data_IF_446519872302
#
_entry.id   IF_446519872302
#
_cell.length_a   1.000
_cell.length_b   1.000
_cell.length_c   1.000
_cell.angle_alpha   90.00
_cell.angle_beta   90.00
_cell.angle_gamma   90.00
#
_symmetry.space_group_name_H-M   'P 1'
#
loop_
_entity.id
_entity.type
_entity.pdbx_description
1 polymer ?
#
# COMPACT_ATOMS: atom_id res chain seq x y z
N UNK A 1 22.41 14.72 -6.02
CA UNK A 1 22.01 15.49 -5.79
C UNK A 1 20.46 15.85 -6.15
N UNK A 2 20.21 15.34 -7.45
CA UNK A 2 19.14 15.52 -8.23
C UNK A 2 17.76 14.58 -7.64
N UNK A 3 17.97 13.16 -7.18
CA UNK A 3 17.00 12.61 -6.09
C UNK A 3 16.76 13.37 -5.25
N UNK A 4 17.46 14.23 -4.48
CA UNK A 4 17.53 14.98 -3.35
C UNK A 4 16.59 16.29 -2.95
N UNK A 5 17.05 16.73 -4.44
CA UNK A 5 16.32 17.85 -4.73
C UNK A 5 14.77 17.88 -5.39
N UNK A 6 14.61 16.55 -5.49
CA UNK A 6 12.88 16.07 -6.35
C UNK A 6 12.34 15.74 -4.84
N UNK A 7 12.64 14.99 -3.97
CA UNK A 7 12.46 14.74 -2.25
C UNK A 7 12.03 16.23 -1.54
N UNK A 8 13.12 16.73 -1.50
CA UNK A 8 12.71 18.36 -0.58
C UNK A 8 11.75 19.29 -1.50
N UNK A 9 11.88 19.28 -2.55
CA UNK A 9 10.37 20.25 -3.41
C UNK A 9 9.08 19.69 -3.78
N UNK A 10 9.25 18.14 -4.15
CA UNK A 10 7.99 17.35 -4.79
C UNK A 10 7.11 16.37 -3.53
N UNK A 11 7.74 16.18 -2.51
CA UNK A 11 7.10 15.07 -1.17
C UNK A 11 5.86 15.63 -0.92
N UNK A 12 5.98 16.70 -0.36
CA UNK A 12 4.62 17.48 -0.19
C UNK A 12 3.63 16.80 -1.12
N UNK A 13 3.92 17.16 -2.77
CA UNK A 13 3.18 16.91 -3.80
C UNK A 13 2.59 15.47 -3.97
N UNK A 14 3.42 14.20 -3.39
CA UNK A 14 2.96 12.88 -3.55
C UNK A 14 1.58 12.83 -3.18
N UNK A 15 1.07 13.37 -2.35
CA UNK A 15 -0.54 12.91 -1.10
C UNK A 15 -1.56 13.62 -2.16
N UNK A 16 -1.02 14.60 -2.18
CA UNK A 16 -2.21 15.29 -3.44
C UNK A 16 -2.29 14.62 -4.35
N UNK A 17 -1.34 14.58 -5.68
CA UNK A 17 -1.24 13.80 -6.53
C UNK A 17 -2.28 12.59 -6.66
N UNK A 18 -1.67 11.59 -5.34
CA UNK A 18 -2.31 10.67 -5.09
C UNK A 18 -3.83 10.59 -4.66
N UNK A 19 -4.20 11.53 -4.25
CA UNK A 19 -5.73 11.36 -3.95
C UNK A 19 -6.64 12.13 -5.09
N UNK A 20 -6.11 12.88 -5.78
CA UNK A 20 -6.49 13.62 -6.75
C UNK A 20 -6.65 12.73 -7.97
N UNK A 21 -5.66 11.50 -8.17
CA UNK A 21 -5.73 10.73 -8.93
C UNK A 21 -6.22 9.45 -8.95
N UNK A 22 -6.72 9.07 -7.50
CA UNK A 22 -7.78 7.91 -7.13
C UNK A 22 -8.96 8.79 -7.01
N UNK A 23 -9.39 9.90 -7.00
CA UNK A 23 -10.51 10.63 -7.04
C UNK A 23 -10.88 10.63 -8.97
N UNK A 24 -9.81 11.08 -9.86
CA UNK A 24 -10.30 10.58 -10.88
C UNK A 24 -10.33 9.69 -11.35
N UNK A 25 -10.01 8.67 -11.08
CA UNK A 25 -10.03 7.28 -11.19
C UNK A 25 -11.44 6.79 -10.94
N UNK A 26 -11.55 7.05 -9.63
CA UNK A 26 -13.10 6.41 -9.02
C UNK A 26 -14.13 7.04 -9.74
N UNK A 27 -14.25 8.85 -10.29
CA UNK A 27 -15.07 9.08 -10.82
C UNK A 27 -15.38 8.32 -12.55
N UNK A 28 -14.03 8.20 -13.11
CA UNK A 28 -13.84 7.20 -14.22
C UNK A 28 -14.78 6.12 -14.37
N UNK A 29 -14.30 5.35 -13.18
CA UNK A 29 -15.19 3.35 -12.66
C UNK A 29 -16.51 4.09 -12.27
N UNK A 30 -17.28 5.19 -11.83
CA UNK A 30 -18.53 5.64 -11.12
C UNK A 30 -19.44 5.42 -12.69
N UNK A 31 -18.66 6.72 -13.79
CA UNK A 31 -19.11 7.08 -14.79
C UNK A 31 -19.50 5.44 -16.34
N UNK A 32 -18.72 4.50 -15.61
CA UNK A 32 -18.72 3.38 -16.35
C UNK A 32 -20.13 2.40 -16.37
N UNK A 33 -20.84 2.10 -17.14
CA UNK A 33 -22.24 1.57 -16.67
C UNK A 33 -21.63 0.13 -16.53
N UNK A 34 -20.62 -0.60 -17.04
CA UNK A 34 -20.14 -1.98 -16.38
C UNK A 34 -19.39 -2.22 -14.97
N UNK A 35 -19.16 -1.21 -14.55
CA UNK A 35 -18.47 -1.03 -13.14
C UNK A 35 -19.27 -1.41 -12.46
N UNK A 36 -19.22 -2.57 -11.45
CA UNK A 36 -20.22 -2.64 -9.72
C UNK A 36 -19.11 -2.22 -8.73
N UNK A 37 -20.18 -0.53 -8.80
CA UNK A 37 -19.82 0.04 -7.66
C UNK A 37 -19.35 -0.57 -6.12
N UNK A 38 -19.91 -1.73 -5.78
CA UNK A 38 -20.33 -1.95 -4.28
C UNK A 38 -18.81 -2.84 -4.33
N UNK A 39 -17.84 -3.23 -5.30
CA UNK A 39 -16.06 -3.28 -5.32
C UNK A 39 -15.50 -2.48 -4.34
N UNK A 40 -16.10 -1.16 -4.14
CA UNK A 40 -15.11 -0.30 -3.79
C UNK A 40 -15.22 -0.36 -2.08
N UNK A 41 -16.92 -0.96 -1.90
CA UNK A 41 -17.08 -0.55 -0.07
C UNK A 41 -17.60 -2.14 0.31
N UNK A 42 -17.34 -3.24 -0.40
CA UNK A 42 -17.71 -4.70 -0.66
C UNK A 42 -17.75 -5.43 1.36
N UNK A 43 -18.34 -4.51 2.18
CA UNK A 43 -17.99 -5.42 3.68
C UNK A 43 -18.67 -6.74 3.66
N UNK A 44 -19.81 -7.40 3.38
CA UNK A 44 -20.10 -8.76 3.36
C UNK A 44 -18.82 -9.31 2.61
N UNK A 45 -17.74 -9.01 1.32
CA UNK A 45 -16.81 -10.05 0.99
C UNK A 45 -15.87 -9.30 2.20
N UNK A 46 -15.52 -8.71 2.44
CA UNK A 46 -14.65 -8.08 3.45
C UNK A 46 -14.60 -9.25 4.60
N UNK A 47 -15.53 -9.00 4.89
CA UNK A 47 -16.11 -9.62 6.23
C UNK A 47 -15.74 -11.57 6.13
N UNK A 48 -15.84 -11.94 4.91
CA UNK A 48 -15.33 -13.58 4.83
C UNK A 48 -14.06 -13.16 4.17
N UNK A 49 -13.42 -12.74 3.91
CA UNK A 49 -11.99 -12.93 3.35
C UNK A 49 -11.15 -12.30 4.34
N UNK A 50 -11.87 -11.81 5.92
CA UNK A 50 -10.89 -11.29 6.18
C UNK A 50 -10.29 -11.76 7.72
N UNK A 51 -10.40 -13.24 7.90
CA UNK A 51 -10.16 -14.58 8.47
C UNK A 51 -9.16 -14.58 7.40
N UNK A 52 -8.65 -15.40 6.34
CA UNK A 52 -7.66 -15.44 5.29
C UNK A 52 -6.56 -14.28 5.35
N UNK A 53 -7.15 -13.05 5.63
CA UNK A 53 -6.35 -12.13 5.60
C UNK A 53 -5.39 -11.71 6.93
N UNK A 54 -6.59 -12.44 7.83
CA UNK A 54 -5.95 -12.01 9.41
C UNK A 54 -4.71 -13.12 9.69
N UNK A 55 -4.60 -14.13 9.66
CA UNK A 55 -3.98 -15.95 9.24
C UNK A 55 -2.69 -15.06 8.57
N UNK A 56 -2.71 -14.54 7.43
CA UNK A 56 -1.50 -14.44 6.98
C UNK A 56 -0.42 -13.24 7.58
N UNK A 57 -1.28 -12.15 8.27
CA UNK A 57 -1.07 -11.25 8.95
C UNK A 57 -0.40 -11.87 10.50
N UNK A 58 -1.27 -12.85 10.74
CA UNK A 58 -0.31 -12.90 12.43
C UNK A 58 0.30 -14.06 11.80
N UNK A 59 0.53 -14.52 10.81
CA UNK A 59 2.43 -15.85 10.81
C UNK A 59 3.16 -14.82 10.42
N UNK A 60 2.69 -13.92 9.22
CA UNK A 60 4.04 -12.81 8.57
C UNK A 60 4.40 -11.62 9.56
N UNK A 61 3.44 -11.05 10.22
CA UNK A 61 4.00 -10.06 10.91
C UNK A 61 5.06 -10.32 12.12
N UNK A 62 4.86 -11.53 13.06
CA UNK A 62 6.11 -12.35 13.52
C UNK A 62 7.54 -12.22 12.64
N UNK A 63 7.54 -12.67 11.80
CA UNK A 63 8.47 -12.78 10.76
C UNK A 63 9.24 -11.63 10.76
N UNK A 64 8.04 -10.78 10.18
CA UNK A 64 8.60 -9.92 9.89
C UNK A 64 9.40 -8.59 10.93
N UNK A 65 8.93 -8.90 11.90
CA UNK A 65 9.18 -8.22 13.01
C UNK A 65 10.48 -9.04 13.71
N UNK A 66 10.90 -9.50 14.02
CA UNK A 66 11.97 -11.24 14.32
C UNK A 66 12.88 -10.34 13.42
N UNK A 67 12.94 -10.27 12.17
CA UNK A 67 14.09 -10.68 11.11
C UNK A 67 13.90 -9.11 11.29
N UNK A 68 13.76 -7.97 11.49
CA UNK A 68 14.12 -6.63 11.96
C UNK A 68 14.54 -6.39 13.12
N UNK A 69 13.98 -6.89 14.33
CA UNK A 69 14.94 -7.08 15.44
C UNK A 69 16.20 -7.66 15.74
N UNK A 70 16.58 -8.75 14.73
CA UNK A 70 17.49 -9.11 14.62
C UNK A 70 18.50 -8.79 14.05
N UNK A 71 18.38 -8.32 12.27
CA UNK A 71 18.70 -7.68 11.42
C UNK A 71 18.91 -6.22 11.38
N UNK A 72 18.47 -5.60 11.81
CA UNK A 72 18.45 -3.91 11.90
C UNK A 72 17.60 -3.29 13.37
N UNK A 73 18.44 -3.75 14.33
CA UNK A 73 17.79 -3.45 15.68
C UNK A 73 18.22 -2.16 16.06
N UNK A 74 18.46 -1.34 15.77
CA UNK A 74 18.45 0.34 15.60
C UNK A 74 17.61 1.22 14.79
N UNK A 75 16.87 0.36 14.18
CA UNK A 75 15.52 0.80 13.66
C UNK A 75 14.22 0.61 14.68
N UNK A 76 14.42 -0.51 15.67
CA UNK A 76 13.27 -1.09 16.16
C UNK A 76 12.29 -0.24 17.16
N UNK A 77 11.06 0.50 16.68
CA UNK A 77 10.41 0.65 16.95
C UNK A 77 10.42 2.53 17.40
N UNK A 78 11.52 2.61 15.87
CA UNK A 78 12.15 4.32 15.72
C UNK A 78 10.80 5.28 16.28
N UNK A 79 10.21 5.20 14.82
CA UNK A 79 8.53 5.68 15.26
C UNK A 79 8.08 5.91 16.69
N UNK A 80 7.60 5.07 17.03
CA UNK A 80 6.67 5.22 18.94
C UNK A 80 7.96 5.69 19.24
N UNK A 81 9.26 5.20 18.91
CA UNK A 81 10.11 6.02 20.68
C UNK A 81 10.47 7.25 20.28
N UNK A 82 10.92 7.88 19.16
CA UNK A 82 11.46 9.59 18.79
C UNK A 82 9.94 10.31 18.76
N UNK A 83 9.35 9.83 17.68
CA UNK A 83 8.38 10.84 17.11
C UNK A 83 6.65 9.63 17.67
N UNK A 84 6.20 10.05 18.47
CA UNK A 84 5.17 9.12 18.54
C UNK A 84 4.06 9.71 18.50
N UNK A 85 3.75 10.81 18.36
CA UNK A 85 2.56 11.69 18.10
C UNK A 85 2.64 11.39 16.38
N UNK A 86 3.54 11.65 15.72
CA UNK A 86 3.81 11.15 14.13
C UNK A 86 2.89 9.99 13.67
N UNK A 87 3.78 8.67 14.63
CA UNK A 87 3.59 7.26 14.45
C UNK A 87 1.58 7.25 14.86
N UNK A 88 0.93 7.96 15.82
CA UNK A 88 0.18 7.73 16.00
C UNK A 88 -0.90 8.70 15.11
N UNK A 89 -0.56 9.43 14.04
CA UNK A 89 -0.93 10.03 12.78
C UNK A 89 -1.00 9.68 12.08
N UNK A 90 0.25 8.69 11.85
CA UNK A 90 -0.10 7.29 10.63
C UNK A 90 -0.56 6.64 10.69
N UNK A 91 -0.88 5.58 12.04
CA UNK A 91 -1.49 5.20 12.31
C UNK A 91 -3.00 5.10 11.94
N UNK A 92 -3.63 6.33 11.64
CA UNK A 92 -5.24 6.45 11.37
C UNK A 92 -5.07 7.28 10.31
N UNK A 93 -4.30 8.60 9.92
CA UNK A 93 -4.31 9.00 8.34
C UNK A 93 -3.86 8.33 7.27
N UNK A 94 -3.29 7.31 7.59
CA UNK A 94 -1.85 6.98 6.90
C UNK A 94 -2.72 5.71 5.64
N UNK A 95 -3.67 5.34 7.01
CA UNK A 95 -4.24 4.60 6.12
C UNK A 95 -5.70 4.65 5.28
N UNK A 96 -5.98 5.93 5.53
CA UNK A 96 -7.21 6.91 5.03
C UNK A 96 -7.05 7.40 3.70
N UNK A 97 -5.95 8.29 3.96
CA UNK A 97 -5.48 9.20 2.85
C UNK A 97 -4.29 8.83 1.93
N UNK A 98 -3.68 7.53 2.49
CA UNK A 98 -2.49 6.89 1.29
C UNK A 98 -2.85 5.75 1.18
N UNK A 99 -3.31 4.65 1.82
CA UNK A 99 -3.63 3.69 1.25
C UNK A 99 -4.78 3.03 0.84
N UNK A 100 -5.79 3.47 0.86
CA UNK A 100 -7.43 3.01 0.22
C UNK A 100 -7.01 3.91 -0.91
N UNK A 101 -6.70 5.19 -1.40
CA UNK A 101 -6.32 6.33 -2.43
C UNK A 101 -5.14 5.15 -3.62
N UNK A 102 -4.31 4.22 -3.04
CA UNK A 102 -3.38 3.69 -3.69
C UNK A 102 -4.07 2.23 -4.46
N UNK A 103 -5.10 1.94 -3.27
CA UNK A 103 -5.79 0.81 -3.74
C UNK A 103 -6.79 0.45 -4.36
N UNK A 104 -7.49 2.22 -4.81
CA UNK A 104 -8.63 2.40 -5.79
C UNK A 104 -7.44 2.17 -7.17
N UNK A 105 -6.00 3.06 -6.83
CA UNK A 105 -5.41 3.06 -8.06
C UNK A 105 -4.90 2.13 -8.91
N UNK A 106 -4.84 1.41 -8.23
CA UNK A 106 -3.58 -0.04 -8.17
C UNK A 106 -4.16 -1.32 -8.43
N UNK A 107 -5.79 -1.64 -7.95
CA UNK A 107 -6.67 -2.96 -7.83
C UNK A 107 -7.66 -2.55 -8.67
N UNK A 108 -8.89 -1.71 -7.96
CA UNK A 108 -9.67 -1.65 -8.17
C UNK A 108 -10.26 -1.10 -9.62
N UNK A 109 -9.27 0.05 -10.19
CA UNK A 109 -9.40 0.98 -11.66
C UNK A 109 -8.59 -0.47 -12.56
N UNK A 110 -6.87 -1.01 -12.36
CA UNK A 110 -6.80 -1.36 -13.49
C UNK A 110 -7.13 -2.81 -13.07
N UNK A 111 -7.60 -3.84 -12.32
CA UNK A 111 -8.70 -4.81 -12.59
C UNK A 111 -9.69 -4.63 -13.39
N UNK A 112 -10.59 -3.60 -13.19
CA UNK A 112 -12.13 -3.47 -14.38
C UNK A 112 -11.37 -3.05 -15.38
N UNK A 113 -10.59 -2.40 -16.02
CA UNK A 113 -9.98 -1.39 -17.27
C UNK A 113 -9.32 -2.35 -17.87
N UNK A 114 -7.97 -3.38 -17.10
CA UNK A 114 -6.99 -3.43 -18.05
C UNK A 114 -7.19 -4.98 -18.22
N UNK A 115 -7.57 -5.49 -16.76
CA UNK A 115 -7.54 -7.57 -16.57
C UNK A 115 -7.50 -8.09 -18.15
N UNK A 116 -8.17 -7.68 -18.96
CA UNK A 116 -8.48 -7.71 -20.48
C UNK A 116 -7.75 -8.39 -21.09
N UNK A 117 -6.89 -6.73 -21.06
CA UNK A 117 -5.57 -6.98 -21.86
C UNK A 117 -4.06 -7.85 -21.57
N UNK A 118 -4.69 -8.57 -20.77
CA UNK A 118 -3.85 -9.91 -20.52
C UNK A 118 -3.88 -11.29 -20.71
N UNK A 119 -2.84 -12.33 -21.02
CA UNK A 119 -3.84 -13.33 -22.00
C UNK A 119 -3.67 -14.05 -20.45
N UNK A 120 -3.68 -14.28 -19.09
CA UNK A 120 -4.39 -14.74 -18.12
C UNK A 120 -4.04 -13.82 -16.91
N UNK A 121 -4.57 -14.22 -15.90
CA UNK A 121 -4.88 -13.74 -14.25
C UNK A 121 -2.96 -13.37 -13.57
N UNK A 122 -2.40 -14.19 -14.02
CA UNK A 122 -1.01 -14.26 -13.44
C UNK A 122 -0.21 -13.50 -14.20
N UNK A 123 0.00 -13.07 -15.31
CA UNK A 123 0.24 -12.04 -16.17
C UNK A 123 -0.09 -10.54 -15.41
N UNK A 124 -1.32 -10.62 -15.07
CA UNK A 124 -2.27 -9.28 -15.12
C UNK A 124 -1.57 -9.19 -13.47
N UNK A 125 -1.48 -9.86 -13.15
CA UNK A 125 -0.95 -9.76 -11.33
C UNK A 125 0.65 -9.27 -11.29
N UNK A 126 1.44 -9.80 -12.18
CA UNK A 126 2.70 -9.84 -11.94
C UNK A 126 2.73 -8.17 -12.34
N UNK A 127 1.88 -7.45 -13.78
CA UNK A 127 2.34 -6.35 -13.96
C UNK A 127 1.68 -5.23 -13.13
N UNK A 128 0.44 -5.72 -12.44
CA UNK A 128 -0.12 -4.72 -11.29
C UNK A 128 1.06 -4.64 -10.03
N UNK A 129 1.56 -5.95 -9.65
CA UNK A 129 2.54 -5.79 -8.64
C UNK A 129 3.79 -4.85 -8.91
N UNK A 130 3.98 -5.03 -10.53
CA UNK A 130 5.28 -4.28 -10.69
C UNK A 130 5.21 -2.85 -11.13
N UNK A 131 3.66 -2.72 -11.30
CA UNK A 131 3.16 -0.83 -10.82
C UNK A 131 3.36 -0.65 -10.08
N UNK A 132 2.72 -1.10 -8.81
CA UNK A 132 2.83 -0.81 -7.19
C UNK A 132 4.25 -0.49 -7.17
N UNK A 133 5.70 -1.52 -7.29
CA UNK A 133 6.50 -1.18 -7.02
C UNK A 133 7.26 -0.34 -7.39
N UNK A 134 6.74 0.32 -8.86
CA UNK A 134 7.34 1.49 -9.57
C UNK A 134 6.59 3.04 -8.92
N UNK A 135 5.81 2.96 -8.35
CA UNK A 135 5.32 3.87 -7.60
C UNK A 135 6.17 3.87 -6.66
N UNK A 136 6.88 3.02 -5.87
CA UNK A 136 7.65 3.17 -4.62
C UNK A 136 9.20 3.49 -5.49
N UNK A 137 9.21 4.11 -6.76
CA UNK A 137 11.08 4.12 -6.47
C UNK A 137 10.50 5.62 -6.65
N UNK A 138 9.80 6.38 -5.92
CA UNK A 138 9.76 7.89 -5.59
C UNK A 138 10.59 7.82 -4.30
N UNK A 139 10.72 7.13 -3.15
CA UNK A 139 11.14 6.46 -2.00
C UNK A 139 12.77 6.45 -2.75
N UNK A 140 13.12 6.10 -4.02
CA UNK A 140 14.85 5.97 -3.95
C UNK A 140 15.39 4.86 -3.02
N UNK A 141 14.72 3.72 -2.86
CA UNK A 141 15.16 3.12 -1.51
C UNK A 141 14.67 1.30 -2.12
N UNK A 142 15.99 0.83 -2.00
CA UNK A 142 15.22 -0.70 -2.55
C UNK A 142 14.78 -1.56 -1.76
N UNK A 143 14.47 -1.20 -0.41
CA UNK A 143 13.61 -2.31 0.69
C UNK A 143 12.17 -1.30 0.40
N UNK A 144 12.22 -0.50 0.25
CA UNK A 144 10.76 0.65 -0.58
C UNK A 144 10.31 -0.40 -1.18
N UNK A 145 11.09 -0.47 -2.42
CA UNK A 145 10.79 -1.06 -3.51
C UNK A 145 10.60 -2.67 -3.63
N UNK A 146 11.54 -3.62 -3.00
CA UNK A 146 11.32 -4.73 -2.98
C UNK A 146 9.68 -5.17 -1.91
N UNK A 147 9.64 -4.34 -0.95
CA UNK A 147 8.21 -4.59 0.29
C UNK A 147 7.30 -3.87 -0.71
N UNK A 148 7.30 -3.39 -2.05
CA UNK A 148 6.30 -3.26 -2.07
C UNK A 148 5.43 -3.58 -3.55
N UNK A 149 6.90 -4.57 -4.07
CA UNK A 149 6.22 -5.71 -4.60
C UNK A 149 6.22 -7.03 -4.68
N UNK A 150 6.46 -7.22 -3.34
CA UNK A 150 5.35 -8.39 -2.69
C UNK A 150 4.48 -8.31 -1.73
N UNK A 151 4.06 -6.70 -1.44
CA UNK A 151 2.68 -5.97 -1.09
C UNK A 151 1.88 -6.25 -1.82
N UNK A 152 2.33 -5.65 -3.39
CA UNK A 152 1.45 -5.30 -4.22
C UNK A 152 0.69 -7.33 -4.75
N UNK A 153 2.06 -7.64 -5.21
CA UNK A 153 1.72 -9.55 -5.29
C UNK A 153 0.23 -10.44 -4.49
N UNK A 154 0.83 -10.09 -2.99
CA UNK A 154 -0.49 -9.76 -2.29
C UNK A 154 -1.43 -9.42 -1.63
N UNK A 155 -1.49 -7.79 -1.97
CA UNK A 155 -2.83 -7.06 -2.71
C UNK A 155 -3.77 -7.06 -3.57
N UNK A 156 -2.97 -7.55 -4.81
CA UNK A 156 -3.51 -8.09 -6.19
C UNK A 156 -4.53 -9.31 -5.58
N UNK A 157 -3.82 -10.25 -5.34
CA UNK A 157 -4.68 -11.95 -4.90
C UNK A 157 -5.79 -11.66 -4.15
N UNK A 158 -5.88 -10.56 -2.97
CA UNK A 158 -6.86 -10.29 -1.85
C UNK A 158 -7.67 -9.51 -2.48
N UNK A 159 -7.64 -8.39 -3.18
CA UNK A 159 -8.65 -8.39 -4.46
C UNK A 159 -9.09 -9.02 -5.04
N UNK A 160 -8.53 -9.77 -5.84
CA UNK A 160 -8.98 -11.07 -7.36
C UNK A 160 -10.06 -11.79 -6.26
N UNK A 161 -9.39 -12.03 -5.44
CA UNK A 161 -10.60 -13.12 -4.54
C UNK A 161 -11.52 -12.80 -3.94
N UNK A 162 -11.90 -11.47 -3.13
CA UNK A 162 -12.67 -10.76 -2.72
C UNK A 162 -13.46 -10.19 -3.16
N UNK A 163 -12.87 -9.12 -4.75
CA UNK A 163 -13.36 -8.10 -5.03
C UNK A 163 -13.87 -7.16 -4.31
N UNK A 164 -13.32 -6.81 -3.14
CA UNK A 164 -12.99 -6.01 -2.04
C UNK A 164 -12.30 -4.76 -2.23
N UNK A 165 -12.30 -3.59 -2.56
CA UNK A 165 -11.28 -2.72 -2.41
C UNK A 165 -11.08 -2.34 -0.77
N UNK A 166 -12.22 -2.11 -0.17
CA UNK A 166 -11.94 -2.28 1.31
C UNK A 166 -11.08 -3.26 2.09
N UNK A 167 -11.51 -4.59 1.85
CA UNK A 167 -10.37 -5.69 2.51
C UNK A 167 -9.13 -5.49 1.99
N UNK A 168 -8.77 -5.20 0.67
CA UNK A 168 -7.37 -5.09 0.77
C UNK A 168 -6.92 -3.46 1.49
N UNK A 169 -7.63 -2.66 1.31
CA UNK A 169 -7.05 -1.53 1.66
C UNK A 169 -6.69 -1.63 3.58
N UNK A 170 -7.54 -2.68 4.21
CA UNK A 170 -7.34 -2.91 5.62
C UNK A 170 -6.16 -3.75 5.61
N UNK A 171 -5.99 -4.68 4.83
CA UNK A 171 -4.81 -5.41 4.69
C UNK A 171 -3.51 -4.62 4.67
N UNK A 172 -3.70 -4.44 3.25
CA UNK A 172 -2.42 -2.84 3.42
C UNK A 172 -2.12 -1.87 4.18
N UNK A 173 -3.42 -1.51 4.80
CA UNK A 173 -3.52 -0.46 6.40
C UNK A 173 -2.22 -1.46 7.72
N UNK A 174 -3.06 -2.81 8.19
CA UNK A 174 -2.38 -3.42 8.78
C UNK A 174 -1.12 -3.52 8.39
N UNK A 175 -0.22 -4.03 7.02
CA UNK A 175 1.61 -4.26 6.91
C UNK A 175 1.91 -3.25 7.20
N UNK A 176 0.94 -2.05 6.38
CA UNK A 176 2.18 -0.85 6.38
C UNK A 176 2.09 -0.34 7.48
N UNK A 177 1.12 -0.26 8.76
CA UNK A 177 1.18 0.40 9.90
C UNK A 177 2.09 -0.80 10.70
N UNK A 178 2.42 -1.91 10.76
CA UNK A 178 3.49 -2.50 10.81
C UNK A 178 5.02 -2.14 10.92
N UNK A 179 4.89 -2.03 9.49
CA UNK A 179 6.03 -1.65 9.02
C UNK A 179 6.44 0.06 9.66
N UNK A 180 5.81 1.14 9.55
CA UNK A 180 6.04 1.65 10.73
C UNK A 180 6.16 1.58 11.90
N UNK A 181 5.55 0.89 12.79
CA UNK A 181 5.82 0.52 14.21
C UNK A 181 7.14 -0.05 13.88
N UNK A 182 7.55 -0.56 13.36
CA UNK A 182 8.53 -1.88 13.27
C UNK A 182 9.80 -0.94 13.04
N UNK A 183 9.79 -0.14 12.60
CA UNK A 183 11.12 0.87 12.07
C UNK A 183 11.45 1.01 10.67
N UNK A 184 10.90 0.09 10.19
CA UNK A 184 10.83 0.23 8.36
C UNK A 184 10.31 1.26 7.82
N UNK A 185 8.99 1.29 8.55
CA UNK A 185 8.70 2.96 7.95
C UNK A 185 9.61 3.65 7.37
N UNK A 186 10.68 3.94 8.05
CA UNK A 186 11.58 5.21 7.95
C UNK A 186 12.28 4.55 6.11
N UNK A 187 11.91 3.73 5.54
CA UNK A 187 12.41 3.71 4.24
C UNK A 187 11.29 3.63 3.41
N UNK A 188 9.89 4.46 3.92
CA UNK A 188 8.78 4.58 3.29
C UNK A 188 8.27 6.38 3.67
N UNK A 189 9.01 7.19 4.64
CA UNK A 189 8.87 8.03 5.18
C UNK A 189 9.91 9.55 4.60
N UNK A 190 9.55 10.48 3.71
CA UNK A 190 10.70 11.67 3.10
C UNK A 190 11.17 12.21 4.25
N UNK A 191 11.67 12.03 5.46
CA UNK A 191 12.33 12.29 6.72
C UNK A 191 13.29 11.58 6.83
N UNK A 192 13.60 10.23 6.05
CA UNK A 192 14.85 10.00 5.98
C UNK A 192 16.60 11.02 5.51
N UNK A 193 16.09 11.93 5.63
CA UNK A 193 16.96 13.07 4.99
C UNK A 193 17.54 14.16 5.90
N UNK A 194 17.35 13.87 7.37
CA UNK A 194 18.26 14.96 8.37
C UNK A 194 19.36 14.11 9.17
N UNK A 195 19.48 12.95 8.83
CA UNK A 195 20.05 11.82 9.78
C UNK A 195 21.57 11.82 9.02
#
# INVERSE_FOLDING_TARGET
>A
MAVYAFRSTLGWLIIPMLVTSAGIMTLVLRSDPGFDRRVLWNVPAARLGGKHMFLRFVVGAPVLTFGVYLLRPELWLNFPRSEPLLWGVLMVIYPLWSVYPQEVIFRAFPMHRYQTLFANERHFFAANALGFAAAHLLFANVIALVLSLFGGWLFIRTYASSRSTLLVAIEHALWGDLIFTIGLGWYFFGGSVAG
#
